data_IF_826110755476
#
_entry.id   IF_826110755476
#
_cell.length_a   1.000
_cell.length_b   1.000
_cell.length_c   1.000
_cell.angle_alpha   90.00
_cell.angle_beta   90.00
_cell.angle_gamma   90.00
#
_symmetry.space_group_name_H-M   'P 1'
#
loop_
_entity.id
_entity.type
_entity.pdbx_description
1 polymer ?
#
# COMPACT_ATOMS: atom_id res chain seq x y z
N UNK A 1 27.75 -1.23 4.10
CA UNK A 1 29.01 -1.06 4.11
C UNK A 1 28.79 -0.80 2.18
N UNK A 2 29.44 0.40 1.80
CA UNK A 2 29.70 0.22 0.51
C UNK A 2 31.41 -0.05 0.06
N UNK A 3 31.25 -0.95 -0.71
CA UNK A 3 32.53 -2.11 -0.89
C UNK A 3 33.52 -0.73 -2.11
N UNK A 4 34.58 -0.27 -1.66
CA UNK A 4 35.04 0.63 -1.93
C UNK A 4 36.05 -0.02 -3.70
N UNK A 5 34.97 -0.13 -4.52
CA UNK A 5 35.64 0.13 -6.57
C UNK A 5 37.27 0.34 -6.49
N UNK A 6 38.26 -0.15 -5.47
CA UNK A 6 39.28 -0.10 -5.63
C UNK A 6 39.76 -0.51 -7.27
N UNK A 7 40.10 0.67 -7.92
CA UNK A 7 40.34 -0.13 -9.49
C UNK A 7 41.96 -0.32 -9.63
N UNK A 8 41.98 -1.62 -9.87
CA UNK A 8 43.33 -2.01 -9.87
C UNK A 8 44.48 -1.28 -10.88
N UNK A 9 45.29 -0.52 -10.56
CA UNK A 9 46.11 0.26 -11.27
C UNK A 9 47.30 -0.58 -11.44
N UNK A 10 47.29 -1.27 -12.79
CA UNK A 10 47.98 -1.80 -13.93
C UNK A 10 49.18 -1.10 -13.83
N UNK A 11 50.53 -1.21 -13.27
CA UNK A 11 51.98 -0.56 -14.18
C UNK A 11 52.23 -0.78 -15.29
N UNK A 12 51.37 -1.70 -15.97
CA UNK A 12 51.88 -2.23 -17.33
C UNK A 12 51.77 -0.78 -18.53
N UNK A 13 52.52 -1.02 -19.22
CA UNK A 13 52.88 0.17 -20.34
C UNK A 13 51.35 -0.23 -21.01
N UNK A 14 50.65 1.07 -21.81
CA UNK A 14 49.54 0.63 -22.48
C UNK A 14 48.87 0.12 -23.90
N UNK A 15 50.01 0.20 -24.06
CA UNK A 15 50.48 -0.67 -25.44
C UNK A 15 50.33 -2.21 -25.34
N UNK A 16 50.73 -2.26 -24.07
CA UNK A 16 50.95 -4.15 -24.00
C UNK A 16 49.51 -4.30 -22.72
N UNK A 17 48.60 -3.74 -22.22
CA UNK A 17 47.52 -3.78 -21.61
C UNK A 17 46.47 -5.24 -22.28
N UNK A 18 46.43 -4.77 -23.87
CA UNK A 18 45.58 -5.09 -24.79
C UNK A 18 46.53 -6.69 -25.64
N UNK A 19 46.20 -7.19 -25.89
CA UNK A 19 46.37 -8.78 -26.41
C UNK A 19 46.69 -7.76 -27.79
N UNK A 20 47.73 -7.98 -28.38
CA UNK A 20 47.82 -7.86 -29.73
C UNK A 20 47.05 -7.89 -30.87
N UNK A 21 46.42 -9.25 -31.10
CA UNK A 21 45.07 -9.72 -31.93
C UNK A 21 43.52 -8.88 -31.55
N UNK A 22 43.58 -8.42 -30.17
CA UNK A 22 42.79 -7.30 -30.07
C UNK A 22 42.57 -6.15 -30.13
N UNK A 23 44.24 -5.57 -30.42
CA UNK A 23 44.85 -4.38 -30.58
C UNK A 23 44.34 -3.68 -32.28
N UNK A 24 44.42 -4.90 -32.87
CA UNK A 24 44.44 -5.09 -34.34
C UNK A 24 42.75 -4.97 -34.42
N UNK A 25 41.97 -5.96 -34.22
CA UNK A 25 40.69 -5.97 -33.93
C UNK A 25 39.85 -4.53 -33.60
N UNK A 26 40.14 -3.57 -32.76
CA UNK A 26 39.79 -2.30 -32.01
C UNK A 26 40.40 -1.09 -32.95
N UNK A 27 42.04 -1.45 -33.55
CA UNK A 27 42.01 -0.42 -34.83
C UNK A 27 40.76 -0.71 -35.95
N UNK A 28 40.57 -1.98 -36.42
CA UNK A 28 39.87 -1.93 -37.49
C UNK A 28 38.74 -1.33 -37.33
N UNK A 29 38.20 -1.62 -35.96
CA UNK A 29 36.68 -0.72 -35.76
C UNK A 29 36.72 0.51 -35.73
N UNK A 30 37.74 1.25 -35.59
CA UNK A 30 38.18 2.16 -35.11
C UNK A 30 38.01 3.07 -36.95
N UNK A 31 38.91 2.19 -37.23
CA UNK A 31 38.77 2.39 -39.39
C UNK A 31 37.82 2.44 -39.86
N UNK A 32 37.14 1.47 -39.72
CA UNK A 32 35.77 0.94 -39.76
C UNK A 32 34.86 2.14 -39.68
N UNK A 33 34.80 2.73 -38.35
CA UNK A 33 34.19 3.81 -37.59
C UNK A 33 34.63 5.56 -38.35
N UNK A 34 35.56 5.54 -38.39
CA UNK A 34 35.81 6.51 -39.21
C UNK A 34 36.14 7.11 -40.51
N UNK A 35 35.58 5.59 -41.47
CA UNK A 35 35.55 5.56 -43.00
C UNK A 35 33.99 5.64 -43.25
N UNK A 36 33.13 4.91 -42.13
CA UNK A 36 32.08 5.63 -42.58
C UNK A 36 31.67 6.76 -41.92
N UNK A 37 32.10 7.81 -42.65
CA UNK A 37 32.19 9.65 -42.30
C UNK A 37 31.01 9.82 -41.80
N UNK A 38 31.38 10.83 -40.93
CA UNK A 38 29.94 11.71 -39.72
C UNK A 38 28.80 11.90 -40.86
N UNK A 39 28.15 10.76 -40.69
CA UNK A 39 26.66 10.63 -40.73
C UNK A 39 26.29 12.28 -40.34
N UNK A 40 26.17 12.97 -41.28
CA UNK A 40 25.86 14.52 -40.12
C UNK A 40 24.38 14.05 -40.15
N UNK A 41 24.26 13.81 -38.96
CA UNK A 41 22.92 13.77 -38.00
C UNK A 41 22.05 15.21 -38.32
N UNK A 42 21.25 14.98 -39.64
CA UNK A 42 20.52 15.87 -40.25
C UNK A 42 20.31 16.83 -39.39
N UNK A 43 20.51 18.31 -39.67
CA UNK A 43 20.76 19.25 -39.31
C UNK A 43 19.31 19.47 -38.59
N UNK A 44 19.13 19.93 -37.24
CA UNK A 44 18.17 19.66 -36.35
C UNK A 44 16.56 20.44 -36.98
N UNK A 45 15.46 19.85 -37.10
CA UNK A 45 14.37 20.41 -37.54
C UNK A 45 14.46 20.83 -36.02
N UNK A 46 14.53 22.37 -36.34
CA UNK A 46 13.70 23.30 -34.88
C UNK A 46 12.53 23.14 -35.11
N UNK A 47 11.46 23.32 -36.22
CA UNK A 47 10.23 23.48 -35.95
C UNK A 47 9.59 22.05 -35.23
N UNK A 48 9.95 20.75 -35.54
CA UNK A 48 9.38 19.80 -35.43
C UNK A 48 10.51 19.13 -34.14
N UNK A 49 11.21 19.46 -33.58
CA UNK A 49 11.92 19.47 -32.49
C UNK A 49 11.09 20.52 -31.09
N UNK A 50 10.71 21.26 -31.76
CA UNK A 50 9.64 22.45 -30.87
C UNK A 50 8.35 21.66 -30.99
N UNK A 51 7.69 21.40 -31.76
CA UNK A 51 6.43 20.56 -31.39
C UNK A 51 6.66 19.24 -30.46
N UNK A 52 7.51 18.80 -30.92
CA UNK A 52 8.17 17.48 -30.16
C UNK A 52 8.00 17.52 -28.66
N UNK A 53 8.98 18.84 -27.97
CA UNK A 53 9.12 19.23 -26.71
C UNK A 53 7.59 19.92 -26.48
N UNK A 54 7.15 20.78 -27.07
CA UNK A 54 5.36 21.18 -26.63
C UNK A 54 4.45 19.51 -26.08
N UNK A 55 4.34 19.10 -26.86
CA UNK A 55 3.87 17.70 -26.70
C UNK A 55 4.42 16.62 -25.93
N UNK A 56 5.78 16.82 -25.38
CA UNK A 56 6.38 15.75 -24.15
C UNK A 56 5.87 17.02 -23.16
N UNK A 57 5.89 17.79 -22.88
CA UNK A 57 5.36 19.03 -21.86
C UNK A 57 3.73 18.89 -21.52
N UNK A 58 2.90 18.91 -22.39
CA UNK A 58 1.36 18.71 -22.33
C UNK A 58 1.50 17.03 -22.16
N UNK A 59 1.49 15.99 -22.04
CA UNK A 59 1.75 14.44 -21.97
C UNK A 59 2.13 14.44 -20.32
N UNK A 60 3.26 15.50 -20.10
CA UNK A 60 3.63 15.21 -18.94
C UNK A 60 2.99 16.00 -17.87
N UNK A 61 2.47 17.22 -17.76
CA UNK A 61 0.79 17.45 -17.22
C UNK A 61 -0.31 17.59 -16.96
N UNK A 62 -0.52 16.32 -18.40
CA UNK A 62 -1.86 15.36 -18.22
C UNK A 62 -1.49 14.24 -17.03
N UNK A 63 -0.42 13.76 -17.04
CA UNK A 63 0.05 12.57 -16.29
C UNK A 63 0.21 13.08 -14.47
N UNK A 64 0.63 14.60 -14.39
CA UNK A 64 0.69 15.15 -13.18
C UNK A 64 -0.61 15.21 -12.07
N UNK A 65 -1.63 15.55 -13.59
CA UNK A 65 -3.00 15.99 -12.92
C UNK A 65 -4.01 14.93 -12.76
N UNK A 66 -3.72 13.40 -13.92
CA UNK A 66 -4.26 12.32 -13.30
C UNK A 66 -3.71 11.82 -11.83
N UNK A 67 -2.30 11.91 -11.74
CA UNK A 67 -1.72 11.51 -10.16
C UNK A 67 -2.50 12.31 -8.90
N UNK A 68 -2.45 13.80 -9.65
CA UNK A 68 -3.35 14.55 -8.28
C UNK A 68 -4.75 14.14 -7.97
N UNK A 69 -5.44 13.88 -9.19
CA UNK A 69 -6.94 13.41 -8.90
C UNK A 69 -7.06 11.98 -8.38
N UNK A 70 -5.97 11.01 -8.47
CA UNK A 70 -5.38 9.71 -7.88
C UNK A 70 -5.30 10.31 -6.73
N UNK A 71 -4.58 10.61 -6.13
CA UNK A 71 -4.05 10.73 -4.65
C UNK A 71 -5.09 11.49 -4.13
N UNK A 72 -6.00 12.58 -4.61
CA UNK A 72 -7.61 13.11 -3.56
C UNK A 72 -8.24 11.91 -3.73
N UNK A 73 -8.42 11.47 -4.57
CA UNK A 73 -9.14 10.41 -4.07
C UNK A 73 -9.32 9.51 -2.92
N UNK A 74 -7.98 8.81 -3.46
CA UNK A 74 -7.42 8.04 -2.10
C UNK A 74 -7.44 8.61 -0.79
N UNK A 75 -7.01 9.79 -0.68
CA UNK A 75 -7.44 10.54 0.65
C UNK A 75 -8.86 11.13 0.83
N UNK A 76 -9.61 10.89 -0.10
CA UNK A 76 -11.04 11.21 -0.13
C UNK A 76 -11.63 9.99 0.78
N UNK A 77 -11.38 8.89 0.63
CA UNK A 77 -11.30 6.85 0.75
C UNK A 77 -10.96 7.02 2.05
N UNK A 78 -10.25 7.92 2.47
CA UNK A 78 -9.41 7.30 3.21
C UNK A 78 -10.10 7.93 4.89
N UNK A 79 -10.52 9.35 4.75
CA UNK A 79 -11.28 10.02 5.06
C UNK A 79 -12.80 9.75 5.69
N UNK A 80 -13.34 9.07 4.66
CA UNK A 80 -14.66 8.10 4.44
C UNK A 80 -14.41 6.99 6.07
N UNK A 81 -13.12 6.58 5.63
CA UNK A 81 -12.78 5.28 6.21
C UNK A 81 -12.89 5.32 7.78
N UNK A 82 -11.78 6.68 7.83
CA UNK A 82 -11.53 6.70 9.38
C UNK A 82 -12.89 7.33 10.02
N UNK A 83 -13.74 7.95 9.09
CA UNK A 83 -15.44 8.42 10.01
C UNK A 83 -16.20 6.95 9.85
N UNK A 84 -16.11 5.96 9.32
CA UNK A 84 -17.04 4.92 9.64
C UNK A 84 -16.25 3.98 10.98
N UNK A 85 -15.05 3.62 11.38
CA UNK A 85 -14.44 3.39 12.09
C UNK A 85 -15.05 3.90 13.68
N UNK A 86 -15.49 5.12 13.49
CA UNK A 86 -16.30 5.93 15.47
C UNK A 86 -17.45 5.69 15.42
N UNK A 87 -18.26 5.17 14.07
CA UNK A 87 -19.44 4.74 14.42
C UNK A 87 -19.83 3.33 14.87
N UNK A 88 -18.94 2.52 14.32
CA UNK A 88 -18.93 1.07 14.49
C UNK A 88 -17.74 0.54 16.21
N UNK A 89 -18.91 1.19 17.04
CA UNK A 89 -18.08 1.37 18.37
C UNK A 89 -17.70 -0.56 18.46
N UNK A 90 -16.53 -0.51 19.15
CA UNK A 90 -16.01 -2.31 19.45
C UNK A 90 -16.47 -3.27 19.00
N UNK A 91 -17.02 -3.34 17.33
CA UNK A 91 -17.21 -4.56 16.61
C UNK A 91 -15.95 -5.20 16.55
N UNK A 92 -15.03 -5.10 17.40
CA UNK A 92 -13.37 -6.06 17.29
C UNK A 92 -13.70 -7.11 17.24
N UNK A 93 -14.38 -7.69 16.26
CA UNK A 93 -13.85 -9.45 15.23
C UNK A 93 -12.63 -9.42 15.98
N UNK A 94 -12.21 -9.50 17.07
CA UNK A 94 -10.41 -10.53 17.45
C UNK A 94 -11.17 -11.17 16.99
N UNK A 95 -10.67 -12.22 15.99
CA UNK A 95 -10.51 -13.76 16.38
C UNK A 95 -10.06 -14.20 17.06
N UNK A 96 -11.32 -14.81 18.10
CA UNK A 96 -11.06 -15.40 19.13
C UNK A 96 -10.04 -16.73 19.11
N UNK A 97 -9.09 -16.71 19.90
CA UNK A 97 -8.16 -17.94 19.61
C UNK A 97 -8.86 -18.98 20.08
N UNK A 98 -9.03 -19.90 18.55
CA UNK A 98 -9.99 -21.10 19.01
C UNK A 98 -8.85 -21.68 20.32
N UNK A 99 -8.85 -22.29 21.40
CA UNK A 99 -7.75 -23.22 21.96
C UNK A 99 -7.58 -24.52 20.55
N UNK A 100 -6.75 -24.73 20.79
CA UNK A 100 -6.33 -26.28 19.62
C UNK A 100 -6.98 -27.09 20.47
N UNK A 101 -7.98 -27.67 20.36
CA UNK A 101 -8.28 -29.28 19.77
C UNK A 101 -7.47 -30.29 20.37
N UNK A 102 -7.46 -31.07 21.46
CA UNK A 102 -6.31 -32.45 21.15
C UNK A 102 -7.37 -33.39 20.77
N UNK A 103 -7.21 -33.81 19.36
CA UNK A 103 -8.00 -34.61 18.95
C UNK A 103 -7.76 -36.48 19.06
N UNK A 104 -6.55 -36.29 19.94
CA UNK A 104 -6.18 -37.50 20.49
C UNK A 104 -6.89 -37.82 21.83
N UNK A 105 -7.81 -37.22 22.72
CA UNK A 105 -7.61 -37.32 23.74
C UNK A 105 -8.75 -38.13 24.07
N UNK A 106 -8.44 -39.14 24.89
CA UNK A 106 -9.31 -40.04 25.54
C UNK A 106 -10.74 -39.41 26.68
N UNK A 107 -10.42 -38.60 27.41
CA UNK A 107 -11.28 -38.13 28.15
C UNK A 107 -11.64 -36.26 27.91
N UNK A 108 -12.86 -36.28 28.26
CA UNK A 108 -13.30 -34.67 28.03
C UNK A 108 -12.12 -33.51 28.72
N UNK A 109 -11.27 -34.10 30.28
CA UNK A 109 -10.66 -33.27 31.15
C UNK A 109 -9.07 -33.09 30.05
N UNK A 110 -9.19 -33.68 28.99
CA UNK A 110 -7.64 -33.76 27.87
C UNK A 110 -8.02 -33.09 26.57
N UNK A 111 -9.30 -32.62 26.41
CA UNK A 111 -9.96 -32.24 24.89
C UNK A 111 -9.49 -30.42 24.79
N UNK A 112 -9.21 -29.87 26.26
CA UNK A 112 -9.15 -28.44 25.86
C UNK A 112 -8.13 -28.08 26.85
N UNK A 113 -6.79 -27.74 26.49
CA UNK A 113 -5.39 -27.25 27.60
C UNK A 113 -5.93 -26.18 28.05
N UNK A 114 -6.34 -26.28 29.21
CA UNK A 114 -6.87 -25.19 30.29
C UNK A 114 -5.78 -24.41 30.88
N UNK A 115 -4.50 -25.12 31.02
CA UNK A 115 -2.76 -24.44 31.41
C UNK A 115 -2.48 -23.36 30.12
N UNK A 116 -2.84 -23.17 29.21
CA UNK A 116 -2.79 -22.26 28.07
C UNK A 116 -3.44 -21.27 28.89
N UNK A 117 -2.01 -20.28 29.39
CA UNK A 117 -2.73 -18.91 30.00
C UNK A 117 -3.35 -18.57 29.45
N UNK A 118 -5.18 -18.09 29.95
CA UNK A 118 -6.08 -17.26 29.72
C UNK A 118 -5.32 -15.94 29.91
N UNK A 119 -4.77 -15.12 29.21
CA UNK A 119 -4.17 -13.79 29.39
C UNK A 119 -5.72 -13.60 29.43
N UNK A 120 -6.73 -13.28 31.24
CA UNK A 120 -7.81 -12.50 31.08
C UNK A 120 -7.47 -10.97 30.63
N UNK A 121 -8.58 -10.35 29.60
CA UNK A 121 -7.84 -8.86 29.74
C UNK A 121 -8.01 -8.70 30.55
N UNK A 122 -6.98 -7.41 30.84
CA UNK A 122 -7.15 -6.33 31.95
C UNK A 122 -8.52 -6.38 32.36
N UNK A 123 -8.79 -6.57 33.60
CA UNK A 123 -10.12 -6.40 34.29
C UNK A 123 -10.67 -4.83 34.54
N UNK A 124 -11.55 -4.50 33.62
CA UNK A 124 -11.76 -2.98 33.19
C UNK A 124 -11.71 -2.29 34.81
N UNK A 125 -10.46 -1.48 34.69
CA UNK A 125 -10.10 -0.98 36.00
C UNK A 125 -11.37 -0.31 37.03
N UNK A 126 -11.24 -0.17 38.20
CA UNK A 126 -12.24 -0.17 39.06
C UNK A 126 -12.74 1.08 38.85
N UNK A 127 -11.95 2.32 38.05
CA UNK A 127 -12.31 3.70 37.93
C UNK A 127 -13.28 3.65 36.87
N UNK A 128 -13.23 2.74 35.84
CA UNK A 128 -14.23 2.65 35.04
C UNK A 128 -15.83 2.51 35.19
N UNK A 129 -15.67 1.42 36.03
CA UNK A 129 -16.84 0.87 36.86
C UNK A 129 -17.44 1.81 37.82
N UNK A 130 -16.48 2.75 38.43
CA UNK A 130 -17.06 3.72 39.31
C UNK A 130 -18.05 4.95 38.21
N UNK A 131 -17.02 5.23 36.98
CA UNK A 131 -17.58 6.08 36.06
C UNK A 131 -18.89 5.55 35.39
N UNK A 132 -18.89 4.57 34.89
CA UNK A 132 -20.29 3.44 34.51
C UNK A 132 -21.19 4.02 35.57
N UNK A 133 -21.32 3.79 36.92
CA UNK A 133 -22.63 3.56 38.12
C UNK A 133 -23.04 5.37 38.50
N UNK A 134 -21.60 6.61 37.76
CA UNK A 134 -21.93 7.93 38.42
C UNK A 134 -22.67 8.82 37.25
N UNK A 135 -22.13 7.93 36.01
CA UNK A 135 -22.39 8.51 34.60
C UNK A 135 -23.61 7.00 33.93
N UNK A 136 -25.11 7.04 34.32
CA UNK A 136 -25.39 5.80 33.20
C UNK A 136 -25.30 6.32 31.76
N UNK A 137 -25.36 5.10 31.27
CA UNK A 137 -25.48 5.31 29.83
C UNK A 137 -26.62 5.84 29.33
N UNK A 138 -26.65 6.99 28.65
CA UNK A 138 -28.18 7.55 28.07
C UNK A 138 -28.81 6.65 27.38
N UNK A 139 -29.72 5.52 27.18
CA UNK A 139 -29.91 5.36 26.27
C UNK A 139 -30.19 5.98 25.55
N UNK A 140 -30.28 6.12 23.67
CA UNK A 140 -30.64 6.60 22.91
C UNK A 140 -32.31 6.30 22.82
N UNK A 141 -33.37 7.72 23.10
CA UNK A 141 -34.76 7.06 22.96
C UNK A 141 -34.84 6.73 21.44
N UNK A 142 -35.43 5.35 21.53
CA UNK A 142 -35.60 4.54 19.90
C UNK A 142 -36.43 5.55 19.05
N UNK A 143 -36.90 6.52 19.59
CA UNK A 143 -38.24 7.14 18.30
C UNK A 143 -37.36 8.56 17.50
N UNK A 144 -36.12 9.21 17.95
CA UNK A 144 -35.72 10.17 17.21
C UNK A 144 -35.08 9.58 15.64
N UNK A 145 -34.47 8.74 15.95
CA UNK A 145 -33.75 7.99 14.36
C UNK A 145 -34.61 8.16 12.87
N UNK A 146 -35.86 8.04 13.04
CA UNK A 146 -36.98 7.75 11.93
C UNK A 146 -37.58 8.80 10.96
N UNK A 147 -36.89 10.13 11.72
CA UNK A 147 -37.79 11.29 11.06
C UNK A 147 -36.60 11.86 9.72
N UNK A 148 -35.45 11.54 9.77
CA UNK A 148 -34.18 12.83 8.64
C UNK A 148 -33.73 11.43 7.72
N UNK A 149 -35.00 10.69 7.24
CA UNK A 149 -35.22 9.90 6.22
C UNK A 149 -34.01 9.97 4.71
N UNK A 150 -33.00 9.21 5.15
CA UNK A 150 -32.15 8.98 3.93
C UNK A 150 -33.12 7.39 3.18
N UNK A 151 -34.01 7.87 2.07
CA UNK A 151 -34.45 6.56 1.54
C UNK A 151 -33.63 5.24 1.07
N UNK A 152 -33.39 4.66 2.29
CA UNK A 152 -32.98 3.25 2.42
C UNK A 152 -34.34 2.52 1.85
N UNK A 153 -35.13 1.94 1.10
CA UNK A 153 -36.15 1.12 1.06
C UNK A 153 -35.84 -0.58 1.06
N UNK A 154 -35.35 -0.42 2.80
CA UNK A 154 -36.28 -1.83 3.22
C UNK A 154 -37.38 -2.23 3.46
N UNK A 155 -37.93 -3.22 3.16
CA UNK A 155 -39.08 -3.17 3.72
C UNK A 155 -39.68 -3.72 5.47
N UNK A 156 -40.41 -2.50 5.66
CA UNK A 156 -41.09 -2.64 7.47
C UNK A 156 -41.81 -3.79 6.97
N UNK A 157 -41.68 -5.52 7.87
CA UNK A 157 -41.99 -5.95 8.40
C UNK A 157 -43.57 -5.71 9.62
N UNK A 158 -44.03 -5.37 8.66
CA UNK A 158 -45.53 -5.16 9.96
C UNK A 158 -46.07 -6.55 10.53
N UNK A 159 -46.28 -6.28 12.01
CA UNK A 159 -46.88 -7.24 12.96
C UNK A 159 -47.39 -8.04 12.11
N UNK A 160 -47.71 -9.17 12.40
CA UNK A 160 -49.21 -10.25 12.09
C UNK A 160 -50.01 -9.77 12.70
N UNK A 161 -51.38 -9.21 12.39
CA UNK A 161 -51.74 -9.74 13.78
C UNK A 161 -53.01 -11.07 13.68
N UNK A 162 -52.65 -11.87 14.66
CA UNK A 162 -53.03 -12.74 14.72
C UNK A 162 -54.79 -12.85 14.77
N UNK A 163 -55.21 -13.62 14.00
CA UNK A 163 -56.86 -13.72 13.97
C UNK A 163 -57.02 -14.82 14.77
#
# INVERSE_FOLDING_TARGET
KRENNSHIDCGCPREKKIPVLELEFIKAQRTKAEGQGSMQMGSIDYSETKKQIANAKKREQIREREQKKKMKSEEAIQREEELYDDQLGDCSFHSRKVPPINVNATKLSELVDLSLEVLEPPLTTSQELRNLKETPMQVPKCGEMCENGHRSSGPCLQPLEAR
#
